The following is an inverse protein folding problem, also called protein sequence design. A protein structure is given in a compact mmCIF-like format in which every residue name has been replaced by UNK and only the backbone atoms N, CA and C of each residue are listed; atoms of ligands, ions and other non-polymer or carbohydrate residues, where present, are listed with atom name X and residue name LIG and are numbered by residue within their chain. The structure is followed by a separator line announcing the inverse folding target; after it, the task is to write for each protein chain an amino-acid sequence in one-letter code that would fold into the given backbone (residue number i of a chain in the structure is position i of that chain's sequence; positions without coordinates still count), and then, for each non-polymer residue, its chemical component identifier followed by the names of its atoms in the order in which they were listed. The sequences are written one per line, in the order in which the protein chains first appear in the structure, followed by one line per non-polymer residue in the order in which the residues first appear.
data_IF_045315424855
#
_entry.id   IF_045315424855
#
_cell.length_a   1.000
_cell.length_b   1.000
_cell.length_c   1.000
_cell.angle_alpha   90.00
_cell.angle_beta   90.00
_cell.angle_gamma   90.00
#
_symmetry.space_group_name_H-M   'P 1'
#
loop_
_entity.id
_entity.type
_entity.pdbx_description
1 polymer ?
#
# COMPACT_ATOMS: atom_id res chain seq x y z
N UNK A 1 -15.19 -32.94 20.32
CA UNK A 1 -16.49 -32.39 19.96
C UNK A 1 -16.42 -30.21 19.95
N UNK A 2 -15.88 -29.92 19.12
CA UNK A 2 -16.10 -28.64 18.97
C UNK A 2 -16.24 -28.38 17.98
N UNK A 3 -17.36 -27.36 18.20
CA UNK A 3 -18.08 -26.93 16.42
C UNK A 3 -17.52 -26.24 15.66
N UNK A 4 -18.33 -26.52 14.55
CA UNK A 4 -18.01 -26.07 13.54
C UNK A 4 -17.49 -24.63 13.52
N UNK A 5 -16.78 -24.72 12.78
CA UNK A 5 -15.89 -23.38 11.68
C UNK A 5 -16.44 -23.53 10.07
N UNK A 6 -17.22 -23.87 10.07
CA UNK A 6 -18.26 -23.91 8.59
C UNK A 6 -18.18 -22.80 7.25
N UNK A 7 -18.57 -21.72 7.56
CA UNK A 7 -18.39 -20.02 7.50
C UNK A 7 -18.43 -18.71 8.22
N UNK A 8 -17.20 -19.00 8.38
CA UNK A 8 -16.71 -16.65 9.19
C UNK A 8 -17.02 -15.98 7.96
N UNK A 9 -17.04 -16.38 6.76
CA UNK A 9 -16.56 -15.49 5.62
C UNK A 9 -18.13 -15.44 5.24
N UNK A 10 -19.04 -14.17 5.16
CA UNK A 10 -20.03 -13.99 4.01
C UNK A 10 -19.95 -13.66 2.57
N UNK A 11 -20.22 -14.13 1.92
CA UNK A 11 -20.07 -13.73 0.39
C UNK A 11 -20.70 -12.88 -0.31
N UNK A 12 -19.42 -11.46 0.29
CA UNK A 12 -20.40 -10.35 -0.55
C UNK A 12 -19.17 -9.96 -1.31
N UNK A 13 -19.93 -9.29 -2.38
CA UNK A 13 -19.31 -8.58 -3.54
C UNK A 13 -18.47 -7.63 -3.21
N UNK A 14 -17.55 -7.51 -3.92
CA UNK A 14 -16.49 -6.30 -3.96
C UNK A 14 -17.10 -4.65 -4.10
N UNK A 15 -17.13 -3.53 -3.78
CA UNK A 15 -17.47 -2.47 -3.94
C UNK A 15 -16.67 -2.06 -5.05
N UNK A 16 -17.73 -1.19 -6.29
CA UNK A 16 -17.32 -0.62 -7.63
C UNK A 16 -16.15 -0.01 -7.44
N UNK A 17 -15.60 0.82 -6.58
CA UNK A 17 -14.39 1.59 -6.08
C UNK A 17 -14.17 1.44 -5.08
N UNK A 18 -12.33 1.89 -4.79
CA UNK A 18 -11.61 1.95 -3.83
C UNK A 18 -11.61 3.01 -2.71
N UNK A 19 -11.75 2.68 -1.80
CA UNK A 19 -11.56 3.71 -0.94
C UNK A 19 -10.50 4.29 0.50
N UNK A 20 -10.34 5.22 0.75
CA UNK A 20 -9.30 5.71 1.37
C UNK A 20 -10.23 6.94 2.36
N UNK A 21 -9.47 7.25 3.64
CA UNK A 21 -9.60 7.48 4.72
C UNK A 21 -9.30 9.19 4.14
N UNK A 22 -10.28 9.92 4.39
CA UNK A 22 -10.75 11.49 3.73
C UNK A 22 -9.55 11.91 4.23
N UNK A 23 -9.14 11.93 5.59
CA UNK A 23 -7.62 12.29 6.19
C UNK A 23 -6.44 12.28 5.34
N UNK A 24 -6.51 10.79 4.48
CA UNK A 24 -5.32 10.66 4.11
C UNK A 24 -5.27 10.87 2.65
N UNK A 25 -6.33 11.46 2.05
CA UNK A 25 -5.93 11.92 0.54
C UNK A 25 -5.00 13.15 0.14
N UNK A 26 -5.05 14.03 1.17
CA UNK A 26 -3.97 14.71 1.04
C UNK A 26 -2.85 14.62 1.04
N UNK A 27 -2.10 13.51 1.50
CA UNK A 27 -0.68 12.72 1.68
C UNK A 27 -1.23 11.92 0.64
N UNK A 28 -1.84 11.35 -0.18
CA UNK A 28 -1.66 11.06 -1.85
C UNK A 28 -1.48 12.03 -2.67
N UNK A 29 -2.25 13.02 -2.63
CA UNK A 29 -2.35 13.96 -3.61
C UNK A 29 -0.51 14.88 -3.44
N UNK A 30 -0.13 15.11 -2.28
CA UNK A 30 1.26 15.90 -2.26
C UNK A 30 2.34 14.63 -2.71
N UNK A 31 1.97 13.66 -2.75
CA UNK A 31 2.84 12.50 -2.90
C UNK A 31 2.68 12.91 -4.66
N UNK A 32 2.50 12.87 -5.36
CA UNK A 32 1.82 12.62 -6.58
C UNK A 32 1.94 14.23 -7.46
N UNK A 33 1.65 15.29 -6.39
CA UNK A 33 1.86 16.71 -6.76
C UNK A 33 3.51 17.26 -6.77
N UNK A 34 4.45 16.79 -5.43
CA UNK A 34 5.87 16.91 -5.33
C UNK A 34 6.74 16.51 -6.93
N UNK A 35 7.13 17.77 -7.26
CA UNK A 35 8.45 16.94 -7.99
C UNK A 35 9.68 16.61 -7.56
N UNK A 36 10.28 16.20 -6.46
CA UNK A 36 10.93 15.86 -5.87
C UNK A 36 10.37 14.53 -4.98
N UNK A 37 9.46 14.23 -5.39
CA UNK A 37 8.57 12.79 -4.75
C UNK A 37 9.06 11.92 -5.76
N UNK A 38 9.00 11.11 -5.39
CA UNK A 38 9.35 9.09 -6.57
C UNK A 38 7.86 8.82 -7.23
N UNK A 39 6.99 9.60 -6.52
CA UNK A 39 5.38 8.92 -7.03
C UNK A 39 4.85 10.67 -7.83
N UNK A 40 6.00 11.30 -7.99
CA UNK A 40 5.22 12.60 -8.83
C UNK A 40 4.35 11.70 -10.23
N UNK A 41 3.31 12.25 -10.62
CA UNK A 41 2.42 12.25 -11.48
C UNK A 41 2.10 11.02 -11.42
N UNK A 42 2.43 9.71 -10.65
CA UNK A 42 2.18 8.33 -10.34
C UNK A 42 0.34 8.52 -10.67
N UNK A 43 -0.40 7.46 -11.08
CA UNK A 43 -1.54 7.18 -10.88
C UNK A 43 -2.14 6.44 -9.88
N UNK A 44 -3.38 6.87 -9.44
CA UNK A 44 -3.89 6.57 -7.75
C UNK A 44 -3.65 5.13 -7.78
N UNK A 45 -4.24 3.90 -8.63
CA UNK A 45 -4.52 2.96 -8.23
C UNK A 45 -2.57 2.43 -8.27
N UNK A 46 -2.18 2.89 -8.60
CA UNK A 46 -0.03 2.45 -8.84
C UNK A 46 0.49 3.44 -7.35
N UNK A 47 0.13 4.05 -6.60
CA UNK A 47 0.66 4.69 -5.24
C UNK A 47 -0.30 4.23 -4.14
N UNK A 48 -1.71 3.73 -4.44
CA UNK A 48 -2.49 2.58 -3.90
C UNK A 48 -1.32 1.60 -3.63
N UNK A 49 -1.46 0.79 -4.46
CA UNK A 49 -0.62 -0.50 -4.68
C UNK A 49 1.06 -0.64 -4.01
N UNK A 50 1.81 0.76 -3.61
CA UNK A 50 2.96 0.75 -3.27
C UNK A 50 2.40 1.00 -2.10
N UNK A 51 1.12 2.01 -1.22
CA UNK A 51 1.21 2.01 -0.04
C UNK A 51 0.88 1.06 0.97
N UNK A 52 0.08 0.17 0.22
CA UNK A 52 -0.73 -1.16 0.59
C UNK A 52 0.77 -1.67 1.06
N UNK A 53 1.64 -1.97 -0.25
CA UNK A 53 2.69 -3.11 -0.17
C UNK A 53 3.53 -2.92 1.09
N UNK A 54 3.99 -1.76 1.44
CA UNK A 54 4.61 -0.51 2.19
C UNK A 54 3.85 -0.98 3.62
N UNK A 55 2.23 -0.10 3.48
CA UNK A 55 1.78 -1.06 4.85
C UNK A 55 1.55 -2.02 5.32
N UNK A 56 1.70 -3.19 4.63
CA UNK A 56 1.80 -4.37 5.09
C UNK A 56 2.99 -4.76 5.97
N UNK A 57 4.15 -4.47 4.86
CA UNK A 57 5.39 -4.66 5.66
C UNK A 57 6.04 -3.82 6.83
N UNK A 58 5.55 -3.09 7.20
CA UNK A 58 5.75 -1.96 8.10
C UNK A 58 4.22 -1.04 9.35
N UNK A 59 3.20 -1.34 8.97
CA UNK A 59 2.11 -1.13 9.63
C UNK A 59 1.42 -2.18 10.36
N UNK A 60 0.30 -1.82 11.04
CA UNK A 60 -0.89 -3.04 10.97
C UNK A 60 -2.07 -2.38 10.03
N UNK A 61 -2.53 -3.11 10.12
CA UNK A 61 -4.12 -2.44 9.36
C UNK A 61 -5.00 -1.31 9.97
N UNK A 62 -4.79 -0.26 9.19
CA UNK A 62 -5.87 0.62 10.13
C UNK A 62 -6.89 1.17 9.45
N UNK A 63 -8.21 1.03 10.26
CA UNK A 63 -9.75 1.21 9.58
C UNK A 63 -9.86 2.39 9.61
N UNK A 64 -10.54 2.41 8.16
CA UNK A 64 -11.16 3.59 7.40
C UNK A 64 -12.30 4.72 8.72
N UNK A 65 -12.13 5.29 8.85
CA UNK A 65 -12.64 6.32 9.61
C UNK A 65 -13.91 7.22 9.22
N UNK A 66 -13.37 7.55 7.83
CA UNK A 66 -14.02 8.73 7.19
C UNK A 66 -14.19 8.40 5.61
N UNK A 67 -14.81 7.31 5.30
CA UNK A 67 -15.35 7.33 3.69
C UNK A 67 -15.41 8.81 2.68
N UNK A 68 -15.24 9.35 2.10
CA UNK A 68 -15.38 10.39 1.61
C UNK A 68 -15.24 10.35 -0.47
N UNK A 69 -16.16 9.46 -0.64
CA UNK A 69 -16.31 9.58 -2.47
C UNK A 69 -14.77 8.23 -2.47
N UNK A 70 -14.89 7.84 -3.80
CA UNK A 70 -13.89 7.11 -4.45
C UNK A 70 -12.80 7.47 -4.47
N UNK A 71 -11.84 6.76 -4.24
CA UNK A 71 -10.26 7.48 -4.47
C UNK A 71 -10.21 7.07 -5.90
N UNK A 72 -10.49 5.56 -6.40
CA UNK A 72 -10.74 5.58 -7.71
C UNK A 72 -11.41 4.08 -7.94
N UNK A 73 -11.51 4.16 -9.46
CA UNK A 73 -12.46 2.97 -9.77
C UNK A 73 -11.21 1.62 -10.05
N UNK A 74 -12.23 0.56 -8.94
CA UNK A 74 -11.65 -1.24 -8.88
C UNK A 74 -11.27 -1.51 -10.15
N UNK A 75 -11.80 -1.24 -11.58
CA UNK A 75 -11.56 -1.46 -12.93
C UNK A 75 -10.05 -0.76 -13.36
N UNK A 76 -9.72 -0.05 -13.03
CA UNK A 76 -8.29 0.33 -13.18
C UNK A 76 -7.22 -0.72 -12.73
N UNK A 77 -7.25 -1.46 -11.88
CA UNK A 77 -6.55 -2.30 -11.28
C UNK A 77 -6.35 -3.47 -12.58
N UNK A 78 -5.07 -4.05 -12.45
CA UNK A 78 -4.61 -4.97 -13.52
C UNK A 78 -4.67 -6.11 -12.59
N UNK A 79 -4.92 -7.40 -13.43
CA UNK A 79 -5.34 -8.73 -12.87
C UNK A 79 -3.93 -8.91 -11.97
N UNK A 80 -3.15 -8.41 -12.11
CA UNK A 80 -1.44 -8.93 -11.74
C UNK A 80 -1.99 -7.61 -9.95
N UNK A 81 -2.45 -6.57 -10.09
CA UNK A 81 -2.84 -5.61 -8.93
C UNK A 81 -3.91 -6.45 -7.90
N UNK A 82 -4.59 -7.01 -8.42
CA UNK A 82 -5.96 -7.51 -7.89
C UNK A 82 -5.07 -9.03 -6.81
N UNK A 83 -4.30 -9.90 -7.79
CA UNK A 83 -3.76 -10.98 -7.55
C UNK A 83 -2.87 -10.67 -5.89
N UNK A 84 -2.28 -9.21 -6.26
CA UNK A 84 -1.67 -8.93 -4.66
C UNK A 84 -2.11 -8.82 -3.73
N UNK A 85 -3.71 -7.68 -4.01
CA UNK A 85 -4.60 -7.58 -2.62
C UNK A 85 -5.24 -8.88 -1.96
N UNK A 86 -5.53 -9.78 -3.17
CA UNK A 86 -6.14 -10.68 -2.63
C UNK A 86 -5.13 -11.59 -1.58
N UNK A 87 -3.84 -12.13 -2.01
CA UNK A 87 -2.79 -12.25 -1.53
C UNK A 87 -2.36 -11.27 -0.13
N UNK A 88 -2.42 -10.33 -0.01
CA UNK A 88 -2.14 -9.68 1.10
C UNK A 88 -3.40 -10.19 1.86
N UNK A 89 -4.86 -10.30 1.48
CA UNK A 89 -6.20 -10.50 2.47
C UNK A 89 -5.83 -11.91 2.89
N UNK A 90 -5.44 -13.00 2.08
CA UNK A 90 -5.16 -14.04 2.73
C UNK A 90 -3.99 -14.11 3.61
N UNK A 91 -3.08 -13.72 3.38
CA UNK A 91 -1.41 -13.47 4.27
C UNK A 91 -2.29 -12.48 5.30
N UNK A 92 -3.28 -11.57 5.63
CA UNK A 92 -3.97 -11.24 6.99
C UNK A 92 -4.68 -12.09 7.84
N UNK A 93 -5.08 -12.90 7.04
CA UNK A 93 -6.23 -13.60 7.59
C UNK A 93 -5.70 -15.14 8.12
N UNK A 94 -5.03 -15.33 7.15
CA UNK A 94 -4.26 -16.38 7.32
C UNK A 94 -5.37 -18.13 7.16
N UNK A 95 -6.01 -17.42 6.16
CA UNK A 95 -7.07 -18.54 5.97
C UNK A 95 -7.51 -18.40 4.12
N UNK A 96 -7.42 -18.76 3.34
CA UNK A 96 -8.04 -18.77 1.86
C UNK A 96 -9.02 -18.32 1.60
N UNK A 97 -10.10 -18.93 2.41
CA UNK A 97 -11.61 -18.67 2.26
C UNK A 97 -12.27 -17.29 2.13
N UNK A 98 -11.16 -16.67 2.99
CA UNK A 98 -11.12 -15.00 3.26
C UNK A 98 -11.58 -14.36 1.34
N UNK A 99 -10.82 -14.97 0.87
CA UNK A 99 -11.29 -14.82 -0.74
C UNK A 99 -12.92 -15.01 -1.53
N UNK A 100 -14.19 -15.49 -0.56
CA UNK A 100 -15.22 -16.10 -0.49
C UNK A 100 -15.64 -14.14 -0.07
N UNK A 101 -15.36 -13.62 0.56
CA UNK A 101 -15.17 -12.23 0.91
C UNK A 101 -15.13 -11.28 0.01
N UNK A 102 -14.92 -11.32 -0.82
CA UNK A 102 -14.38 -10.28 -1.60
C UNK A 102 -14.51 -8.67 -1.47
N UNK A 103 -15.59 -8.43 -0.88
CA UNK A 103 -15.64 -6.74 0.40
C UNK A 103 -14.41 -7.00 1.16
N UNK A 104 -14.31 -7.95 2.07
CA UNK A 104 -13.51 -8.00 3.20
C UNK A 104 -12.08 -7.91 2.52
N UNK A 105 -11.51 -8.42 1.45
CA UNK A 105 -10.67 -8.74 0.96
C UNK A 105 -10.19 -7.10 0.44
N UNK A 106 -11.09 -6.01 0.20
CA UNK A 106 -10.71 -4.90 -0.76
C UNK A 106 -10.56 -4.28 0.73
N UNK A 107 -11.60 -4.44 1.83
CA UNK A 107 -11.24 -3.90 3.15
C UNK A 107 -10.24 -3.49 3.49
N UNK A 108 -9.76 -4.72 3.70
CA UNK A 108 -8.19 -5.00 4.51
C UNK A 108 -7.29 -4.39 3.22
N UNK A 109 -7.02 -4.60 2.27
CA UNK A 109 -6.01 -3.34 1.49
C UNK A 109 -6.44 -2.45 1.54
N UNK A 110 -7.57 -1.30 1.85
CA UNK A 110 -7.68 -0.21 2.12
C UNK A 110 -7.14 0.48 3.20
N UNK A 111 -7.47 -0.69 4.29
CA UNK A 111 -6.85 -0.35 5.84
C UNK A 111 -5.24 -0.08 5.30
N UNK A 112 -4.46 -1.66 5.13
CA UNK A 112 -3.29 -0.86 4.81
C UNK A 112 -2.31 -0.08 4.10
N UNK A 113 -3.40 0.18 3.14
CA UNK A 113 -2.93 1.42 2.25
C UNK A 113 -3.08 2.90 2.65
N UNK A 114 -4.11 3.00 3.80
CA UNK A 114 -4.18 3.98 4.91
C UNK A 114 -3.39 4.11 5.51
N UNK A 115 -2.72 3.01 6.20
CA UNK A 115 -1.45 2.93 7.54
C UNK A 115 -0.34 3.20 6.77
N UNK A 116 -0.32 2.83 5.50
CA UNK A 116 1.21 3.00 4.38
C UNK A 116 1.42 4.15 4.01
N UNK A 117 0.44 4.71 3.77
CA UNK A 117 0.50 6.48 3.29
C UNK A 117 0.96 7.15 4.53
N UNK A 118 0.52 6.87 5.69
CA UNK A 118 1.24 7.80 6.63
C UNK A 118 2.78 7.62 6.98
N UNK A 119 3.33 6.66 6.78
CA UNK A 119 4.77 6.21 7.13
C UNK A 119 5.75 6.43 5.62
N UNK A 120 4.54 6.72 4.39
CA UNK A 120 5.83 6.78 3.16
C UNK A 120 5.42 8.34 3.03
N UNK A 121 4.20 9.42 3.35
CA UNK A 121 4.58 10.54 3.84
C UNK A 121 5.40 11.35 4.38
N UNK A 122 5.38 10.61 6.00
CA UNK A 122 6.57 10.69 6.83
C UNK A 122 8.00 10.78 6.56
N UNK A 123 8.37 9.67 5.06
CA UNK A 123 9.82 9.01 4.34
C UNK A 123 9.95 10.24 3.63
N UNK A 124 9.01 10.54 2.79
CA UNK A 124 9.38 11.49 1.74
C UNK A 124 9.23 13.34 2.02
N UNK A 125 8.53 13.68 3.08
CA UNK A 125 8.21 14.97 3.35
C UNK A 125 8.85 14.96 4.96
N UNK A 126 9.33 14.11 5.81
CA UNK A 126 9.89 14.36 7.19
C UNK A 126 10.97 14.86 7.55
N UNK A 127 10.61 15.52 8.33
CA UNK A 127 12.17 15.99 8.57
C UNK A 127 13.56 15.40 8.78
N UNK A 128 14.62 15.66 8.10
CA UNK A 128 15.97 15.12 7.44
C UNK A 128 16.38 13.74 8.35
N UNK A 129 15.90 14.47 10.32
CA UNK A 129 16.39 13.88 10.99
C UNK A 129 16.05 12.41 11.80
N UNK A 130 14.72 12.26 11.47
CA UNK A 130 14.15 11.44 11.25
C UNK A 130 14.14 9.41 10.79
N UNK A 131 15.23 9.57 9.63
CA UNK A 131 15.93 8.57 9.06
C UNK A 131 17.56 7.98 9.06
N UNK A 132 17.78 7.07 9.92
CA UNK A 132 19.06 6.76 9.53
C UNK A 132 19.41 6.20 7.72
N UNK A 133 18.57 6.89 6.89
CA UNK A 133 18.47 6.13 5.42
C UNK A 133 19.32 6.93 4.54
N UNK A 134 19.94 8.38 5.26
CA UNK A 134 20.91 8.78 4.31
C UNK A 134 22.05 8.08 4.29
N UNK A 135 22.50 7.55 5.41
CA UNK A 135 23.58 6.13 5.73
C UNK A 135 23.09 5.44 4.93
N UNK A 136 22.07 4.46 4.27
CA UNK A 136 21.85 3.07 3.65
C UNK A 136 22.07 4.21 1.89
N UNK A 137 21.25 5.16 1.54
CA UNK A 137 21.55 5.68 0.46
C UNK A 137 23.17 6.09 -0.07
N UNK A 138 23.80 6.27 0.65
CA UNK A 138 25.32 6.60 0.68
C UNK A 138 26.18 5.18 0.64
N UNK A 139 25.52 4.23 1.46
CA UNK A 139 26.06 2.89 0.98
C UNK A 139 26.03 2.14 -0.06
N UNK A 140 25.11 2.34 -0.50
CA UNK A 140 24.46 1.53 -1.69
C UNK A 140 25.21 2.21 -3.30
N UNK A 141 25.27 4.01 -2.94
CA UNK A 141 26.20 4.79 -4.06
C UNK A 141 27.64 4.42 -4.26
N UNK A 142 27.78 4.35 -2.73
CA UNK A 142 29.64 3.79 -2.78
C UNK A 142 29.84 2.40 -3.27
N UNK A 143 28.89 1.24 -3.38
CA UNK A 143 28.92 0.20 -3.41
C UNK A 143 28.87 -0.19 -5.46
N UNK A 144 28.38 0.97 -5.97
CA UNK A 144 27.64 0.86 -7.22
C UNK A 144 28.56 1.81 -8.08
N UNK A 145 29.96 3.10 -7.79
CA UNK A 145 30.26 3.26 -8.42
C UNK A 145 31.22 1.87 -9.39
N UNK A 146 30.91 2.02 -10.69
CA UNK A 146 31.85 1.15 -11.47
C UNK A 146 33.41 1.69 -11.42
N UNK A 147 34.49 0.85 -10.94
CA UNK A 147 35.61 1.05 -10.86
C UNK A 147 35.44 1.18 -12.23
N UNK A 148 35.65 2.72 -12.91
CA UNK A 148 36.36 3.25 -14.38
C UNK A 148 37.87 2.69 -14.82
N UNK A 149 37.48 1.66 -15.44
CA UNK A 149 38.56 0.68 -15.47
C UNK A 149 39.85 1.53 -15.68
N UNK A 150 40.48 0.98 -14.90
CA UNK A 150 42.11 1.81 -15.33
C UNK A 150 43.08 0.80 -16.08
N UNK A 151 43.77 1.97 -16.98
CA UNK A 151 44.80 1.75 -17.90
C UNK A 151 44.44 2.19 -19.86
N UNK A 152 45.38 2.46 -20.44
CA UNK A 152 46.65 2.40 -19.80
C UNK A 152 47.27 4.14 -19.99
#
# INVERSE_FOLDING_TARGET
MSQDTEDSYEEREPRRDVHIDSERREMFEALQESEDSPFYQAENHDLFMFALGYGRENTMPETIKNEKGAFFGRASLSERQQAVIEAVAVSEERDVRVLRDQRMVYEIAEEYANAGIELLHGRVFGPADDEPRRELALEVKEQYQPEEDDEP
#
